data_IF_372060369761
#
_entry.id   IF_372060369761
#
_cell.length_a   1.000
_cell.length_b   1.000
_cell.length_c   1.000
_cell.angle_alpha   90.00
_cell.angle_beta   90.00
_cell.angle_gamma   90.00
#
_symmetry.space_group_name_H-M   'P 1'
#
loop_
_entity.id
_entity.type
_entity.pdbx_description
1 polymer ?
#
# COMPACT_ATOMS: atom_id res chain seq x y z
N UNK A 1 -4.23 -8.01 16.83
CA UNK A 1 -4.38 -8.52 15.12
C UNK A 1 -3.62 -8.55 14.68
N UNK A 2 -3.04 -9.81 14.22
CA UNK A 2 -1.65 -9.20 13.32
C UNK A 2 -1.74 -8.74 12.07
N UNK A 3 -1.59 -7.65 11.44
CA UNK A 3 -1.31 -7.21 10.11
C UNK A 3 -0.34 -7.40 9.15
N UNK A 4 -0.47 -8.45 8.44
CA UNK A 4 0.38 -8.98 7.40
C UNK A 4 0.60 -7.80 6.41
N UNK A 5 1.65 -7.29 6.09
CA UNK A 5 1.54 -6.15 4.82
C UNK A 5 2.30 -6.87 3.97
N UNK A 6 1.98 -6.71 2.93
CA UNK A 6 3.19 -7.54 1.55
C UNK A 6 3.08 -6.30 0.93
N UNK A 7 4.27 -5.58 0.61
CA UNK A 7 5.15 -4.37 -0.13
C UNK A 7 5.22 -4.90 -1.47
N UNK A 8 4.59 -4.71 -2.65
CA UNK A 8 5.22 -5.19 -4.19
C UNK A 8 5.54 -3.60 -4.66
N UNK A 9 6.92 -3.85 -4.83
CA UNK A 9 6.95 -2.71 -6.16
C UNK A 9 6.41 -2.66 -7.54
N UNK A 10 5.52 -1.73 -7.62
CA UNK A 10 5.02 -2.16 -9.60
C UNK A 10 5.65 -2.27 -10.51
N UNK A 11 7.50 -2.01 -10.55
CA UNK A 11 7.85 -2.01 -11.18
C UNK A 11 8.96 -3.52 -11.07
N UNK A 12 8.39 -4.22 -10.46
CA UNK A 12 9.59 -5.61 -9.71
C UNK A 12 9.02 -6.92 -11.17
N UNK A 13 9.85 -7.08 -11.69
CA UNK A 13 9.68 -8.21 -13.09
C UNK A 13 9.99 -9.88 -12.03
N UNK A 14 10.49 -9.78 -11.02
CA UNK A 14 11.18 -10.86 -10.70
C UNK A 14 9.96 -11.86 -9.47
N UNK A 15 9.31 -10.95 -9.11
CA UNK A 15 7.92 -11.17 -8.19
C UNK A 15 7.32 -10.18 -8.67
N UNK A 16 6.30 -10.17 -9.55
CA UNK A 16 5.07 -8.93 -9.94
C UNK A 16 4.21 -8.90 -9.27
N UNK A 17 3.42 -7.81 -8.99
CA UNK A 17 2.42 -7.21 -7.92
C UNK A 17 1.12 -8.10 -8.68
N UNK A 18 1.38 -8.96 -9.95
CA UNK A 18 -0.03 -9.78 -10.32
C UNK A 18 0.30 -11.07 -9.36
N UNK A 19 1.25 -11.95 -9.42
CA UNK A 19 1.59 -12.85 -9.15
C UNK A 19 1.03 -13.02 -7.25
N UNK A 20 1.41 -11.94 -6.72
CA UNK A 20 1.11 -11.27 -5.11
C UNK A 20 -0.60 -11.52 -5.17
N UNK A 21 -0.76 -10.59 -6.28
CA UNK A 21 -2.11 -10.51 -5.77
C UNK A 21 -3.32 -11.48 -6.29
N UNK A 22 -2.67 -12.69 -7.21
CA UNK A 22 -3.41 -14.24 -7.15
C UNK A 22 -3.26 -14.86 -6.13
N UNK A 23 -2.10 -14.51 -5.23
CA UNK A 23 -1.67 -15.55 -4.35
C UNK A 23 -2.79 -15.03 -2.77
N UNK A 24 -2.88 -13.74 -2.66
CA UNK A 24 -3.99 -13.19 -1.82
C UNK A 24 -5.37 -13.73 -2.18
N UNK A 25 -5.69 -13.56 -3.47
CA UNK A 25 -7.22 -14.16 -3.86
C UNK A 25 -7.16 -14.74 -3.55
N UNK A 26 -6.05 -16.50 -3.73
CA UNK A 26 -6.65 -17.56 -3.26
C UNK A 26 -6.86 -17.67 -2.01
N UNK A 27 -6.26 -16.60 -0.96
CA UNK A 27 -7.08 -16.96 0.22
C UNK A 27 -8.57 -16.82 1.08
N UNK A 28 -9.29 -16.40 -0.29
CA UNK A 28 -10.50 -16.08 -0.19
C UNK A 28 -10.80 -15.22 1.39
N UNK A 29 -9.94 -13.96 1.34
CA UNK A 29 -10.14 -12.92 2.47
C UNK A 29 -11.18 -11.79 2.19
N UNK A 30 -12.13 -11.52 3.15
CA UNK A 30 -13.36 -10.80 2.65
C UNK A 30 -12.38 -9.18 2.42
N UNK A 31 -13.06 -8.87 2.04
CA UNK A 31 -12.41 -7.52 1.41
C UNK A 31 -12.77 -6.23 2.24
N UNK A 32 -12.25 -5.27 3.46
CA UNK A 32 -12.93 -4.36 4.13
C UNK A 32 -12.46 -2.94 3.89
N UNK A 33 -11.76 -2.87 2.72
CA UNK A 33 -11.46 -1.80 2.06
C UNK A 33 -10.55 -2.28 0.62
N UNK A 34 -11.70 -1.50 -0.22
CA UNK A 34 -11.36 -1.56 -1.65
C UNK A 34 -10.44 -0.91 -2.55
N UNK A 35 -9.45 -1.32 -3.22
CA UNK A 35 -8.63 -1.25 -3.90
C UNK A 35 -8.57 0.62 -3.81
N UNK A 36 -7.70 1.25 -3.46
CA UNK A 36 -7.59 2.94 -3.19
C UNK A 36 -6.14 3.06 -3.04
N UNK A 37 -5.90 4.57 -4.54
CA UNK A 37 -4.53 5.03 -4.34
C UNK A 37 -4.25 6.06 -2.81
N UNK A 38 -3.23 5.32 -2.17
CA UNK A 38 -2.63 5.99 -0.90
C UNK A 38 -1.10 7.38 -1.04
N UNK A 39 -1.14 8.44 -0.87
CA UNK A 39 -0.77 9.69 -0.66
C UNK A 39 0.40 9.73 0.53
N UNK A 40 1.42 10.46 -0.20
CA UNK A 40 2.75 11.00 0.43
C UNK A 40 2.89 12.36 -0.62
N UNK A 41 2.48 13.25 0.74
CA UNK A 41 2.74 15.04 0.03
C UNK A 41 1.81 14.94 -0.86
N UNK A 42 0.62 15.19 -0.88
CA UNK A 42 -0.61 14.98 -2.25
C UNK A 42 -0.44 14.34 -3.95
N UNK A 43 0.85 13.64 -3.76
CA UNK A 43 1.18 12.46 -4.41
C UNK A 43 0.94 11.05 -4.45
N UNK A 44 0.41 10.52 -5.54
CA UNK A 44 0.45 8.83 -5.32
C UNK A 44 1.32 8.56 -4.86
N UNK A 45 1.72 7.55 -3.62
CA UNK A 45 2.76 6.80 -3.65
C UNK A 45 2.65 5.81 -3.82
N UNK A 46 1.61 5.09 -4.13
CA UNK A 46 0.57 3.79 -4.85
C UNK A 46 -0.42 3.59 -4.63
N UNK A 47 -0.74 2.19 -4.12
CA UNK A 47 -2.13 1.71 -4.23
C UNK A 47 -2.41 0.82 -2.67
N UNK A 48 -3.18 0.80 -2.19
CA UNK A 48 -3.69 -0.47 -1.03
C UNK A 48 -5.21 -0.73 -1.19
N UNK A 49 -4.64 -2.52 -0.58
CA UNK A 49 -6.41 -3.04 -0.09
C UNK A 49 -6.49 -3.51 1.35
N UNK A 50 -7.82 -3.37 1.92
CA UNK A 50 -7.60 -3.67 3.51
C UNK A 50 -8.55 -4.88 3.03
N UNK A 51 -8.03 -6.34 3.88
CA UNK A 51 -8.88 -7.27 3.75
C UNK A 51 -9.19 -7.75 5.11
N UNK A 52 -9.43 -8.62 5.74
CA UNK A 52 -9.70 -9.01 7.07
C UNK A 52 -8.49 -9.64 7.79
N UNK A 53 -7.64 -8.87 8.47
CA UNK A 53 -6.61 -9.09 8.43
C UNK A 53 -5.31 -9.23 8.08
N UNK A 54 -5.02 -8.88 6.64
CA UNK A 54 -3.98 -8.13 5.65
C UNK A 54 -4.65 -7.39 5.19
N UNK A 55 -2.83 -6.75 5.18
CA UNK A 55 -3.17 -5.71 4.27
C UNK A 55 -2.34 -5.46 2.83
N UNK A 56 -2.34 -5.34 1.57
CA UNK A 56 -1.80 -5.35 0.46
C UNK A 56 -1.65 -3.89 0.46
N UNK A 57 -0.42 -3.65 -0.14
CA UNK A 57 0.29 -2.24 0.03
C UNK A 57 1.23 -2.02 -1.46
N UNK A 58 0.83 -1.55 -2.12
CA UNK A 58 1.81 -1.34 -3.71
C UNK A 58 2.82 0.08 -3.31
N UNK A 59 3.98 -0.07 -3.97
CA UNK A 59 4.46 1.63 -4.10
C UNK A 59 4.97 1.72 -5.26
N UNK A 60 4.43 2.79 -5.90
CA UNK A 60 4.42 3.15 -7.24
C UNK A 60 5.91 3.68 -7.99
N UNK A 61 6.39 3.10 -8.66
CA UNK A 61 7.83 3.37 -9.50
C UNK A 61 8.78 2.54 -8.71
N UNK A 62 8.45 1.54 -7.42
CA UNK A 62 9.16 0.71 -6.94
C UNK A 62 10.03 -0.32 -7.65
N UNK A 63 10.80 -1.44 -7.91
CA UNK A 63 11.34 -2.37 -8.31
C UNK A 63 11.73 -3.38 -6.99
N UNK A 64 12.02 -4.53 -6.90
CA UNK A 64 12.25 -5.46 -5.98
C UNK A 64 12.20 -5.19 -4.65
N UNK A 65 13.68 -4.07 -4.56
CA UNK A 65 13.96 -3.60 -2.98
C UNK A 65 13.35 -2.38 -3.10
N UNK A 66 11.82 -2.28 -2.65
CA UNK A 66 11.18 -1.20 -2.42
C UNK A 66 11.96 0.21 -1.50
N UNK A 67 13.22 -0.16 -0.58
CA UNK A 67 13.33 0.77 0.50
C UNK A 67 15.01 1.25 0.07
N UNK A 68 15.28 0.56 -1.23
CA UNK A 68 16.31 1.19 -2.13
C UNK A 68 15.75 2.36 -3.53
N UNK A 69 14.72 2.07 -3.54
CA UNK A 69 14.09 2.83 -4.92
C UNK A 69 13.48 3.42 -4.21
N UNK A 70 12.73 3.49 -3.11
CA UNK A 70 12.07 4.53 -2.98
C UNK A 70 11.49 4.46 -1.16
N UNK A 71 13.04 5.13 -0.95
CA UNK A 71 12.89 5.05 0.63
C UNK A 71 12.23 5.87 1.34
N UNK A 72 11.95 7.30 1.05
CA UNK A 72 10.42 7.91 1.74
C UNK A 72 9.19 7.14 2.15
N UNK A 73 8.58 6.47 0.83
CA UNK A 73 7.54 5.55 0.73
C UNK A 73 7.40 4.33 1.44
N UNK A 74 9.03 3.57 1.55
CA UNK A 74 9.61 2.52 2.20
C UNK A 74 9.17 2.61 4.01
N UNK A 75 9.65 3.93 3.95
CA UNK A 75 9.50 4.57 5.86
C UNK A 75 7.93 4.66 6.26
N UNK A 76 7.26 5.50 5.56
CA UNK A 76 5.92 5.64 5.35
C UNK A 76 5.32 3.97 5.65
N UNK A 77 5.38 3.47 5.04
CA UNK A 77 4.82 2.13 4.61
C UNK A 77 5.50 1.08 6.19
N UNK A 78 6.58 1.20 6.68
CA UNK A 78 6.73 0.87 7.90
C UNK A 78 6.34 1.38 9.06
N UNK A 79 6.10 2.31 9.54
CA UNK A 79 5.24 3.11 9.87
C UNK A 79 3.82 2.70 10.41
N UNK A 80 3.24 2.94 9.16
CA UNK A 80 2.16 2.68 9.34
C UNK A 80 1.85 0.85 9.74
N UNK A 81 2.89 -0.21 9.30
CA UNK A 81 2.72 -1.25 9.83
C UNK A 81 2.72 -1.29 11.40
N UNK A 82 4.27 -0.66 11.91
CA UNK A 82 3.84 -0.31 13.24
C UNK A 82 3.09 0.07 14.04
N UNK A 83 2.18 0.70 13.59
CA UNK A 83 0.68 1.45 14.28
C UNK A 83 -0.38 0.38 13.75
N UNK A 84 -0.73 -0.33 13.11
CA UNK A 84 -1.31 -1.20 12.90
C UNK A 84 -2.05 -0.32 12.15
N UNK A 85 -2.06 0.78 11.09
CA UNK A 85 -3.41 1.58 10.48
C UNK A 85 -3.15 1.12 8.91
N UNK A 86 -4.28 1.61 8.49
CA UNK A 86 -3.97 2.02 6.80
C UNK A 86 -3.23 2.92 6.52
N UNK A 87 -2.68 2.66 5.28
CA UNK A 87 -2.15 3.89 4.30
C UNK A 87 -2.91 5.69 4.39
N UNK A 88 -2.14 6.02 4.40
CA UNK A 88 -2.82 7.27 4.12
C UNK A 88 -3.76 7.78 2.79
N UNK A 89 -5.08 8.07 3.19
CA UNK A 89 -6.05 8.32 2.10
C UNK A 89 -5.51 10.26 1.37
N UNK A 90 -6.41 10.52 0.61
CA UNK A 90 -6.12 11.59 -0.30
C UNK A 90 -5.97 12.88 0.83
N UNK A 91 -5.89 14.11 0.79
CA UNK A 91 -5.72 14.50 2.10
C UNK A 91 -6.64 15.50 1.77
N UNK A 92 -7.74 15.69 2.53
CA UNK A 92 -9.09 16.46 2.15
C UNK A 92 -8.52 18.10 1.83
N UNK A 93 -9.54 17.73 0.92
CA UNK A 93 -9.15 19.55 0.64
C UNK A 93 -9.96 20.20 1.41
N UNK A 94 -9.01 20.81 2.74
CA UNK A 94 -10.01 22.16 3.71
C UNK A 94 -10.76 22.79 2.71
N UNK A 95 -12.00 22.89 2.56
CA UNK A 95 -13.07 24.32 2.12
C UNK A 95 -12.29 24.99 2.63
N UNK A 96 -11.96 26.14 2.45
CA UNK A 96 -11.74 27.36 2.81
C UNK A 96 -12.29 27.98 1.32
N UNK A 97 -13.47 27.97 1.67
CA UNK A 97 -14.31 28.82 0.43
C UNK A 97 -14.07 30.26 2.35
N UNK A 98 -13.59 31.29 1.86
CA UNK A 98 -13.95 32.61 1.82
C UNK A 98 -13.80 33.82 0.78
#
# INVERSE_FOLDING_TARGET
>A
MLLLFIGSGDTDAVVPLTATRYSIDALGLPTTVSWYPWYDAMKVGGWSQVYKGLSLVTVRGAGHEVPLHRPRQALILFKHFLQGKPMPDAPTKVQNEA
#
